data_IF_050199329540
#
_entry.id   IF_050199329540
#
_cell.length_a   1.000
_cell.length_b   1.000
_cell.length_c   1.000
_cell.angle_alpha   90.00
_cell.angle_beta   90.00
_cell.angle_gamma   90.00
#
_symmetry.space_group_name_H-M   'P 1'
#
loop_
_entity.id
_entity.type
_entity.pdbx_description
1 polymer ?
#
# COMPACT_ATOMS: atom_id res chain seq x y z
N UNK A 1 -20.13 2.98 3.28
CA UNK A 1 -18.97 3.11 3.44
C UNK A 1 -18.29 3.97 3.30
N UNK A 2 -18.82 5.43 2.20
CA UNK A 2 -18.43 6.66 2.18
C UNK A 2 -18.09 7.48 4.03
N UNK A 3 -19.44 7.63 3.81
CA UNK A 3 -20.04 8.26 5.38
C UNK A 3 -19.01 7.97 6.72
N UNK A 4 -18.63 6.62 6.71
CA UNK A 4 -17.73 6.32 7.53
C UNK A 4 -15.94 6.60 7.18
N UNK A 5 -15.48 6.72 6.28
CA UNK A 5 -14.33 6.98 5.50
C UNK A 5 -14.34 8.44 5.64
N UNK A 6 -15.16 9.67 5.14
CA UNK A 6 -15.23 10.85 5.58
C UNK A 6 -15.28 11.43 7.05
N UNK A 7 -15.17 10.57 8.23
CA UNK A 7 -15.20 11.35 9.32
C UNK A 7 -13.87 10.05 9.97
N UNK A 8 -13.27 9.72 9.43
CA UNK A 8 -12.14 8.98 9.61
C UNK A 8 -11.29 9.65 9.64
N UNK A 9 -9.93 9.90 11.08
CA UNK A 9 -8.89 11.16 11.09
C UNK A 9 -8.03 10.24 9.88
N UNK A 10 -8.09 9.08 9.61
CA UNK A 10 -6.93 8.46 8.43
C UNK A 10 -7.56 7.07 8.08
N UNK A 11 -7.08 6.50 6.71
CA UNK A 11 -7.25 5.29 6.39
C UNK A 11 -5.90 4.62 5.62
N UNK A 12 -5.88 3.51 6.47
CA UNK A 12 -4.42 2.62 6.19
C UNK A 12 -5.25 1.25 5.23
N UNK A 13 -4.88 1.36 3.56
CA UNK A 13 -5.28 0.63 2.93
C UNK A 13 -4.61 0.33 1.64
N UNK A 14 -4.28 -0.52 0.80
CA UNK A 14 -3.81 -1.39 0.05
C UNK A 14 -4.02 -0.68 -1.56
N UNK A 15 -3.40 -0.77 -2.48
CA UNK A 15 -3.75 -0.63 -3.77
C UNK A 15 -4.69 -1.03 -4.57
N UNK A 16 -6.19 -0.65 -3.93
CA UNK A 16 -7.23 -1.29 -4.27
C UNK A 16 -8.44 -0.09 -4.03
N UNK A 17 -9.44 -0.65 -4.09
CA UNK A 17 -10.87 0.98 -4.40
C UNK A 17 -11.27 1.37 -3.34
N UNK A 18 -10.62 0.48 -2.16
CA UNK A 18 -11.48 1.63 -0.73
C UNK A 18 -10.40 2.18 -0.57
N UNK A 19 -9.03 2.80 -1.11
CA UNK A 19 -7.66 3.46 -1.01
C UNK A 19 -8.49 4.74 -1.83
N UNK A 20 -9.18 4.41 -3.13
CA UNK A 20 -9.81 5.19 -3.71
C UNK A 20 -10.76 6.26 -3.19
N UNK A 21 -11.81 5.62 -2.28
CA UNK A 21 -12.90 6.04 -2.04
C UNK A 21 -12.44 6.68 -0.90
N UNK A 22 -11.66 6.58 -0.07
CA UNK A 22 -10.89 7.19 1.30
C UNK A 22 -10.52 8.38 0.88
N UNK A 23 -9.69 8.47 -0.34
CA UNK A 23 -9.26 9.82 -0.93
C UNK A 23 -10.02 10.45 -1.46
N UNK A 24 -10.92 10.41 -2.05
CA UNK A 24 -12.13 10.66 -2.62
C UNK A 24 -12.75 11.03 -1.41
N UNK A 25 -12.92 11.12 -0.02
CA UNK A 25 -13.82 11.73 0.75
C UNK A 25 -12.99 12.48 1.62
N UNK A 26 -11.76 13.02 1.06
CA UNK A 26 -10.81 13.57 1.84
C UNK A 26 -9.84 13.20 2.71
N UNK A 27 -9.96 12.04 3.09
CA UNK A 27 -9.34 11.43 4.38
C UNK A 27 -8.27 11.50 4.21
N UNK A 28 -6.95 11.57 4.75
CA UNK A 28 -5.79 10.67 4.32
C UNK A 28 -5.82 9.37 4.57
N UNK A 29 -4.95 9.14 3.42
CA UNK A 29 -4.36 7.69 3.02
C UNK A 29 -2.73 7.64 3.59
N UNK A 30 -2.95 6.44 4.23
CA UNK A 30 -1.67 5.46 3.89
C UNK A 30 -1.43 4.53 3.17
N UNK A 31 -1.05 4.63 1.98
CA UNK A 31 -0.76 3.73 1.00
C UNK A 31 -0.10 2.25 0.73
N UNK A 32 -0.25 1.08 1.36
CA UNK A 32 1.16 0.09 1.03
C UNK A 32 0.21 -0.55 -0.02
N UNK A 33 1.19 -0.43 -0.92
CA UNK A 33 2.29 -1.60 -2.48
C UNK A 33 3.13 -1.44 -2.80
N UNK A 34 3.47 -2.59 -2.41
CA UNK A 34 4.66 -3.13 -3.01
C UNK A 34 4.97 -4.05 -4.85
N UNK A 35 3.50 -4.16 -4.97
CA UNK A 35 3.21 -4.76 -6.51
C UNK A 35 3.28 -3.41 -7.88
N UNK A 36 2.53 -2.35 -7.12
CA UNK A 36 2.85 -1.50 -7.76
C UNK A 36 3.48 0.01 -7.85
N UNK A 37 4.06 0.28 -8.85
CA UNK A 37 4.64 1.87 -8.91
C UNK A 37 3.97 3.01 -8.51
N UNK A 38 4.75 3.79 -7.64
CA UNK A 38 3.92 5.01 -6.88
C UNK A 38 3.24 5.98 -7.53
N UNK A 39 3.50 6.06 -9.06
CA UNK A 39 2.67 6.72 -9.75
C UNK A 39 1.75 5.82 -10.25
N UNK A 40 1.33 4.65 -10.27
CA UNK A 40 0.20 3.93 -10.51
C UNK A 40 -1.48 4.24 -9.42
N UNK A 41 -1.04 5.35 -8.81
CA UNK A 41 -2.21 5.34 -7.57
C UNK A 41 -2.06 7.03 -7.42
N UNK A 42 -3.12 7.45 -6.64
CA UNK A 42 -3.26 9.21 -6.49
C UNK A 42 -1.91 9.49 -5.85
N UNK A 43 -1.36 10.87 -5.84
CA UNK A 43 -0.23 10.89 -4.81
C UNK A 43 -0.99 10.97 -3.13
N UNK A 44 -0.26 10.58 -2.82
CA UNK A 44 -0.50 11.04 -0.90
C UNK A 44 0.97 10.63 -0.65
N UNK A 45 1.42 11.54 0.23
CA UNK A 45 2.75 11.70 1.55
C UNK A 45 3.19 10.49 2.34
N UNK A 46 1.80 9.95 2.38
CA UNK A 46 1.99 8.47 3.32
C UNK A 46 2.05 6.86 2.07
N UNK A 47 2.52 7.39 1.18
CA UNK A 47 2.73 6.07 0.20
C UNK A 47 4.09 5.47 1.07
N UNK A 48 3.60 3.74 1.29
CA UNK A 48 4.65 2.78 1.58
C UNK A 48 5.02 1.72 0.44
N UNK A 49 5.89 1.93 0.37
CA UNK A 49 6.79 1.01 -0.63
C UNK A 49 8.05 0.69 -0.14
N UNK A 50 8.68 -0.44 -0.78
CA UNK A 50 10.19 -0.81 -0.22
C UNK A 50 10.75 -1.29 -1.52
N UNK A 51 11.76 -0.33 -1.96
CA UNK A 51 12.41 -0.28 -3.41
C UNK A 51 13.54 -1.16 -3.33
N UNK A 52 13.81 -1.32 -1.97
CA UNK A 52 15.44 -2.61 -1.90
C UNK A 52 14.86 -3.88 -2.21
N UNK A 53 13.53 -4.45 -2.23
CA UNK A 53 12.94 -5.22 -2.74
C UNK A 53 12.43 -5.52 -4.10
N UNK A 54 12.03 -6.76 -4.44
CA UNK A 54 11.26 -6.64 -5.96
C UNK A 54 9.88 -5.87 -5.68
N UNK A 55 9.76 -4.97 -6.83
CA UNK A 55 8.69 -4.15 -6.55
C UNK A 55 7.97 -3.83 -8.01
N UNK A 56 6.55 -2.77 -8.20
CA UNK A 56 6.21 -2.88 -9.61
C UNK A 56 5.96 -3.80 -10.80
N UNK A 57 6.35 -5.07 -9.85
CA UNK A 57 5.17 -6.10 -11.13
C UNK A 57 4.39 -5.82 -11.57
N UNK A 58 3.06 -4.89 -11.45
CA UNK A 58 1.73 -4.40 -12.24
C UNK A 58 2.48 -3.75 -13.45
N UNK A 59 3.75 -3.37 -13.34
CA UNK A 59 3.69 -1.96 -14.02
C UNK A 59 5.06 -2.00 -15.36
N UNK A 60 5.68 -3.91 -14.98
CA UNK A 60 6.46 -3.95 -15.57
C UNK A 60 5.94 -4.47 -17.38
N UNK A 61 6.04 -3.60 -18.17
CA UNK A 61 5.86 -3.89 -19.51
C UNK A 61 6.29 -5.18 -20.21
N UNK A 62 7.23 -5.78 -19.89
CA UNK A 62 7.62 -7.39 -19.72
C UNK A 62 6.59 -8.43 -19.20
N UNK A 63 5.55 -7.94 -18.17
CA UNK A 63 5.25 -8.95 -17.18
C UNK A 63 3.28 -8.85 -18.00
N UNK A 64 2.78 -9.91 -18.34
CA UNK A 64 1.62 -9.73 -18.39
C UNK A 64 0.46 -10.30 -17.29
N UNK A 65 -0.12 -9.63 -16.49
CA UNK A 65 -1.52 -9.87 -15.94
C UNK A 65 -2.35 -11.21 -15.72
N UNK A 66 -2.09 -12.35 -15.10
CA UNK A 66 -2.66 -13.41 -14.99
C UNK A 66 -4.11 -13.34 -14.25
N UNK A 67 -4.90 -12.88 -14.98
CA UNK A 67 -6.47 -12.95 -14.12
C UNK A 67 -7.26 -13.80 -14.12
N UNK A 68 -6.49 -15.51 -13.89
CA UNK A 68 -6.88 -16.59 -13.29
C UNK A 68 -6.10 -16.76 -12.29
N UNK A 69 -5.27 -16.53 -12.27
CA UNK A 69 -4.25 -16.63 -10.90
C UNK A 69 -4.07 -15.81 -10.14
N UNK A 70 -5.06 -16.00 -8.89
CA UNK A 70 -5.31 -15.47 -7.59
C UNK A 70 -3.67 -14.95 -6.54
N UNK A 71 -2.93 -15.72 -7.31
CA UNK A 71 -1.65 -15.48 -6.16
C UNK A 71 -0.33 -15.35 -6.99
N UNK A 72 -0.65 -14.74 -8.47
CA UNK A 72 0.32 -13.91 -9.14
C UNK A 72 1.38 -13.24 -8.83
N UNK A 73 2.62 -13.76 -9.29
CA UNK A 73 4.09 -13.43 -8.88
C UNK A 73 4.81 -13.44 -9.78
N UNK A 74 4.79 -12.78 -11.03
CA UNK A 74 5.44 -13.44 -12.40
C UNK A 74 7.11 -13.45 -12.53
N UNK A 75 7.92 -12.73 -11.28
CA UNK A 75 9.18 -13.02 -11.01
C UNK A 75 9.88 -14.22 -9.99
N UNK A 76 8.81 -14.48 -9.47
CA UNK A 76 9.30 -15.11 -7.90
C UNK A 76 8.23 -16.27 -7.24
N UNK A 77 7.16 -16.74 -8.49
CA UNK A 77 6.37 -17.61 -7.94
C UNK A 77 6.44 -18.66 -7.50
N UNK A 78 6.30 -19.35 -6.42
CA UNK A 78 6.82 -20.89 -5.86
C UNK A 78 8.24 -21.02 -5.71
N UNK A 79 9.01 -19.47 -5.16
CA UNK A 79 9.91 -19.46 -4.39
C UNK A 79 10.17 -18.95 -3.39
N UNK A 80 10.99 -19.01 -2.26
CA UNK A 80 11.22 -18.36 -0.72
C UNK A 80 11.33 -16.78 -0.56
N UNK A 81 11.26 -16.62 -2.44
CA UNK A 81 10.83 -14.55 -2.20
C UNK A 81 9.66 -14.70 -3.05
N UNK A 82 8.38 -15.28 -3.16
CA UNK A 82 7.08 -14.92 -3.54
C UNK A 82 6.75 -14.09 -2.51
N UNK A 83 5.81 -13.53 -3.69
CA UNK A 83 5.25 -12.10 -2.75
C UNK A 83 6.74 -10.75 -1.74
N UNK A 84 7.73 -11.02 -2.22
CA UNK A 84 8.94 -10.08 -1.51
C UNK A 84 8.57 -8.72 -1.07
N UNK A 85 8.11 -8.44 -2.52
CA UNK A 85 7.24 -6.69 -2.57
C UNK A 85 6.57 -6.06 -1.20
N UNK A 86 5.23 -7.16 -0.32
CA UNK A 86 5.02 -6.88 0.41
C UNK A 86 5.99 -7.69 2.13
N UNK A 87 6.29 -8.80 1.89
CA UNK A 87 6.92 -9.47 2.54
C UNK A 87 7.64 -8.24 3.56
N UNK A 88 8.52 -7.57 3.05
CA UNK A 88 9.67 -6.95 3.18
C UNK A 88 9.52 -5.02 3.44
N UNK A 89 7.87 -5.37 3.51
CA UNK A 89 7.69 -3.43 4.32
C UNK A 89 6.76 -4.22 5.93
N UNK A 90 7.69 -4.04 6.98
CA UNK A 90 7.64 -4.18 8.09
C UNK A 90 6.73 -3.25 8.81
N UNK A 91 5.86 -3.54 9.96
CA UNK A 91 4.84 -3.07 10.63
C UNK A 91 5.24 -1.67 11.17
N UNK A 92 6.68 -1.79 11.67
CA UNK A 92 7.42 -0.90 12.05
C UNK A 92 7.49 0.64 11.17
N UNK A 93 7.88 0.02 9.52
CA UNK A 93 8.00 1.38 8.55
C UNK A 93 6.56 1.60 8.64
N UNK A 94 5.29 0.97 8.99
CA UNK A 94 4.01 1.53 8.32
C UNK A 94 3.89 2.19 9.39
N UNK A 95 3.96 2.06 11.20
CA UNK A 95 3.97 2.44 12.06
C UNK A 95 4.59 4.18 12.07
N UNK A 96 6.02 4.24 10.98
CA UNK A 96 6.72 5.21 11.01
C UNK A 96 6.09 6.29 10.25
N UNK A 97 5.54 5.75 9.27
CA UNK A 97 4.87 6.71 8.45
C UNK A 97 3.39 6.87 8.76
N UNK A 98 2.64 6.38 9.53
CA UNK A 98 1.56 6.93 10.28
C UNK A 98 1.86 7.97 11.49
N UNK A 99 3.30 7.62 12.23
CA UNK A 99 3.34 8.85 13.04
C UNK A 99 4.16 10.28 12.19
N UNK A 100 4.09 10.48 10.99
CA UNK A 100 3.90 11.41 9.94
C UNK A 100 2.55 12.12 10.28
N UNK A 101 1.61 11.68 10.56
CA UNK A 101 0.09 12.22 10.43
C UNK A 101 0.02 13.53 11.09
N UNK A 102 -0.24 14.49 10.83
CA UNK A 102 -0.24 15.56 11.71
C UNK A 102 -1.46 15.12 12.82
N UNK A 103 -1.64 15.37 14.14
CA UNK A 103 -2.64 15.17 15.18
C UNK A 103 -2.47 13.59 15.52
N UNK A 104 -1.58 13.02 15.19
CA UNK A 104 -1.59 11.85 15.42
C UNK A 104 -0.41 11.65 16.49
N UNK A 105 -1.07 10.87 17.88
CA UNK A 105 0.13 10.96 18.98
C UNK A 105 1.11 9.92 18.93
N UNK A 106 2.42 10.70 19.17
CA UNK A 106 3.33 9.64 19.14
C UNK A 106 4.03 9.68 20.77
N UNK A 107 3.26 8.27 20.67
CA UNK A 107 3.88 7.61 22.58
C UNK A 107 2.65 7.85 23.06
N UNK A 108 1.12 7.67 23.09
CA UNK A 108 0.06 7.03 24.10
C UNK A 108 0.28 5.65 24.06
N UNK A 109 0.35 5.24 25.10
CA UNK A 109 0.40 3.72 25.68
C UNK A 109 -1.20 3.15 25.24
N UNK A 110 -1.16 2.04 24.39
CA UNK A 110 -2.41 1.22 24.26
C UNK A 110 -2.62 1.01 25.50
#
# INVERSE_FOLDING_TARGET
RFRYLKHADFFIGLSSGLSWLAWASGTPVVMISGFTHPTNEFETPYRIVNFHACNSCWNDPRERFDHKDFLWCPRHANSPRQFECTRLITADHVKQIIHRIPGFPVGGKM
#
